data_IF_523325874961
#
_entry.id   IF_523325874961
#
_cell.length_a   1.000
_cell.length_b   1.000
_cell.length_c   1.000
_cell.angle_alpha   90.00
_cell.angle_beta   90.00
_cell.angle_gamma   90.00
#
_symmetry.space_group_name_H-M   'P 1'
#
loop_
_entity.id
_entity.type
_entity.pdbx_description
1 polymer ?
#
# COMPACT_ATOMS: atom_id res chain seq x y z
N UNK A 1 -16.22 17.79 -7.73
CA UNK A 1 -15.98 16.07 -7.55
C UNK A 1 -15.01 15.34 -8.08
N UNK A 2 -14.47 15.40 -9.36
CA UNK A 2 -13.45 14.92 -9.80
C UNK A 2 -12.18 15.01 -9.07
N UNK A 3 -11.32 16.89 -8.95
CA UNK A 3 -10.52 17.08 -8.35
C UNK A 3 -10.67 16.30 -6.50
N UNK A 4 -11.61 16.46 -5.69
CA UNK A 4 -11.75 16.10 -4.59
C UNK A 4 -11.19 14.48 -4.66
N UNK A 5 -11.85 13.67 -5.23
CA UNK A 5 -11.31 12.26 -5.91
C UNK A 5 -10.14 12.41 -6.13
N UNK A 6 -9.37 12.84 -7.08
CA UNK A 6 -8.03 12.90 -7.13
C UNK A 6 -7.70 12.92 -6.16
N UNK A 7 -7.29 13.91 -5.17
CA UNK A 7 -6.67 14.08 -4.32
C UNK A 7 -7.04 13.34 -3.30
N UNK A 8 -8.04 12.58 -3.16
CA UNK A 8 -8.58 11.54 -2.01
C UNK A 8 -7.83 10.02 -2.90
N UNK A 9 -7.89 9.82 -3.71
CA UNK A 9 -7.00 8.64 -4.37
C UNK A 9 -5.49 8.96 -4.13
N UNK A 10 -4.96 9.91 -4.21
CA UNK A 10 -3.76 10.11 -3.95
C UNK A 10 -3.02 10.16 -2.13
N UNK A 11 -3.97 10.55 -1.46
CA UNK A 11 -3.95 11.06 0.19
C UNK A 11 -2.66 10.08 0.42
N UNK A 12 -2.75 8.68 0.34
CA UNK A 12 -1.77 7.40 0.99
C UNK A 12 -0.34 7.95 0.76
N UNK A 13 0.08 8.02 -0.47
CA UNK A 13 1.11 8.19 -0.91
C UNK A 13 1.89 9.04 -0.11
N UNK A 14 1.80 10.45 -0.12
CA UNK A 14 2.31 11.31 0.70
C UNK A 14 2.93 10.73 1.78
N UNK A 15 2.21 9.85 2.86
CA UNK A 15 1.88 9.44 4.30
C UNK A 15 3.15 8.13 4.00
N UNK A 16 3.33 7.58 3.40
CA UNK A 16 3.83 5.88 2.64
C UNK A 16 5.37 7.26 2.49
N UNK A 17 5.69 7.60 2.13
CA UNK A 17 6.48 8.44 1.23
C UNK A 17 7.39 9.06 2.48
N UNK A 18 6.75 10.04 3.29
CA UNK A 18 6.76 10.70 4.50
C UNK A 18 7.98 9.44 5.61
N UNK A 19 7.42 8.12 5.60
CA UNK A 19 7.72 7.36 6.65
C UNK A 19 8.90 6.48 6.20
N UNK A 20 9.02 6.33 4.30
CA UNK A 20 10.07 5.49 4.27
C UNK A 20 11.22 6.43 4.31
N UNK A 21 10.63 7.73 4.11
CA UNK A 21 12.17 8.60 3.92
C UNK A 21 12.65 9.34 4.94
N UNK A 22 11.58 9.25 6.42
CA UNK A 22 12.38 9.57 7.69
C UNK A 22 11.23 8.95 8.73
N UNK A 23 11.90 8.14 9.12
CA UNK A 23 11.54 6.73 9.88
C UNK A 23 11.46 7.29 11.13
N UNK A 24 12.70 7.96 11.08
CA UNK A 24 12.96 8.39 13.05
C UNK A 24 11.90 9.31 13.50
N UNK A 25 11.43 10.15 12.29
CA UNK A 25 10.47 10.98 13.34
C UNK A 25 8.77 10.45 13.54
N UNK A 26 8.86 9.26 12.65
CA UNK A 26 7.91 8.55 12.67
C UNK A 26 7.91 7.76 14.08
N UNK A 27 8.86 6.90 14.43
CA UNK A 27 9.22 6.47 15.91
C UNK A 27 8.89 7.56 16.90
N UNK A 28 9.85 8.30 16.72
CA UNK A 28 9.61 9.56 17.68
C UNK A 28 8.13 10.12 18.19
N UNK A 29 7.29 9.69 16.96
CA UNK A 29 6.02 10.67 16.80
C UNK A 29 4.73 9.61 17.56
N UNK A 30 5.48 8.14 17.01
CA UNK A 30 4.39 6.83 18.04
C UNK A 30 4.68 7.06 19.67
N UNK A 31 6.19 7.00 19.85
CA UNK A 31 6.81 7.44 21.57
C UNK A 31 7.24 6.37 21.82
N UNK A 32 7.54 5.79 23.00
CA UNK A 32 7.47 4.81 23.65
C UNK A 32 6.51 3.51 23.89
N UNK A 33 7.18 2.31 23.96
CA UNK A 33 5.69 1.43 23.76
C UNK A 33 4.73 1.17 23.10
N UNK A 34 4.70 2.25 22.29
CA UNK A 34 3.52 1.67 20.98
C UNK A 34 4.67 0.71 19.68
N UNK A 35 4.00 0.52 19.20
CA UNK A 35 4.78 -0.18 18.18
C UNK A 35 4.52 0.37 16.97
N UNK A 36 5.52 0.95 16.00
CA UNK A 36 5.29 2.16 14.84
C UNK A 36 4.55 1.18 13.98
N UNK A 37 4.66 0.38 13.68
CA UNK A 37 4.14 -0.83 12.05
C UNK A 37 2.41 -0.57 12.75
N UNK A 38 2.15 -0.72 14.00
CA UNK A 38 0.89 -1.07 14.29
C UNK A 38 0.10 0.35 13.88
N UNK A 39 1.21 1.17 14.60
CA UNK A 39 0.25 2.64 14.51
C UNK A 39 0.04 2.74 13.23
N UNK A 40 1.26 2.62 12.21
CA UNK A 40 1.16 2.99 10.64
C UNK A 40 -0.25 2.18 9.97
N UNK A 41 -0.52 0.35 10.39
CA UNK A 41 -1.47 0.20 9.77
C UNK A 41 -2.52 0.50 10.25
N UNK A 42 -2.84 1.28 11.89
CA UNK A 42 -4.24 1.81 12.08
C UNK A 42 -4.54 2.96 10.67
N UNK A 43 -3.29 4.00 10.84
CA UNK A 43 -3.75 5.28 10.02
C UNK A 43 -3.57 5.06 8.41
N UNK A 44 -3.02 3.96 8.14
CA UNK A 44 -3.05 3.70 6.75
C UNK A 44 -4.41 2.48 6.71
N UNK A 45 -5.21 1.98 7.19
CA UNK A 45 -6.55 1.89 7.28
C UNK A 45 -8.03 2.77 7.13
N UNK A 46 -7.11 3.75 7.96
CA UNK A 46 -8.28 5.15 7.52
C UNK A 46 -8.13 5.76 6.36
N UNK A 47 -6.68 6.14 5.97
CA UNK A 47 -6.67 6.40 4.63
C UNK A 47 -6.85 5.78 3.44
N UNK A 48 -6.81 4.14 3.94
CA UNK A 48 -7.08 3.68 2.49
C UNK A 48 -8.97 3.34 2.26
N UNK A 49 -9.77 3.55 3.48
CA UNK A 49 -11.12 3.54 3.44
C UNK A 49 -11.48 5.28 2.83
N UNK A 50 -10.99 6.15 3.38
CA UNK A 50 -10.81 8.05 3.13
C UNK A 50 -10.75 7.35 1.01
N UNK A 51 -9.41 6.92 0.50
CA UNK A 51 -9.31 6.71 -1.18
C UNK A 51 -10.36 5.54 -1.20
N UNK A 52 -10.64 4.83 -0.85
CA UNK A 52 -11.75 4.00 -1.39
C UNK A 52 -13.15 4.46 -1.33
N UNK A 53 -13.40 5.13 -0.65
CA UNK A 53 -14.82 5.93 -0.39
C UNK A 53 -14.43 7.25 -1.50
N UNK A 54 -13.32 8.15 -1.55
CA UNK A 54 -12.84 9.13 -2.80
C UNK A 54 -13.11 8.36 -4.00
N UNK A 55 -12.92 7.31 -4.96
CA UNK A 55 -13.19 6.22 -5.91
C UNK A 55 -14.10 6.00 -5.80
N UNK A 56 -15.08 5.65 -5.05
CA UNK A 56 -16.59 4.82 -5.18
C UNK A 56 -17.21 6.65 -5.68
N UNK A 57 -17.25 7.56 -4.86
CA UNK A 57 -17.51 8.81 -4.90
C UNK A 57 -17.67 9.72 -6.66
N UNK A 58 -17.11 8.52 -7.47
CA UNK A 58 -17.05 8.75 -9.05
C UNK A 58 -17.18 7.58 -9.74
N UNK A 59 -17.71 6.50 -9.01
CA UNK A 59 -17.78 5.08 -9.32
C UNK A 59 -19.61 4.71 -9.94
N UNK A 60 -19.48 4.63 -11.60
CA UNK A 60 -21.15 4.36 -11.55
C UNK A 60 -21.07 2.00 -12.17
N UNK A 61 -21.84 1.59 -10.82
CA UNK A 61 -21.90 0.58 -10.66
C UNK A 61 -22.95 0.12 -11.56
N UNK A 62 -22.02 -1.21 -12.37
CA UNK A 62 -22.96 -1.69 -13.13
C UNK A 62 -22.84 -3.39 -13.19
N UNK A 63 -23.35 -4.60 -13.81
CA UNK A 63 -23.30 -5.92 -13.73
C UNK A 63 -21.21 -5.80 -14.33
N UNK A 64 -20.34 -6.23 -13.60
CA UNK A 64 -18.88 -6.50 -13.88
C UNK A 64 -19.01 -7.47 -15.18
N UNK A 65 -17.73 -7.43 -15.69
CA UNK A 65 -17.10 -7.91 -17.11
C UNK A 65 -16.82 -9.07 -16.95
N UNK A 66 -16.65 -10.12 -17.53
CA UNK A 66 -15.97 -11.32 -16.97
C UNK A 66 -14.43 -11.21 -16.77
N UNK A 67 -13.54 -10.33 -17.09
CA UNK A 67 -11.86 -9.99 -16.91
C UNK A 67 -12.25 -9.39 -15.02
N UNK A 68 -13.17 -9.00 -14.87
CA UNK A 68 -13.02 -8.50 -13.27
C UNK A 68 -12.80 -9.70 -12.58
N UNK A 69 -13.44 -10.93 -12.42
CA UNK A 69 -13.49 -11.63 -11.85
C UNK A 69 -11.98 -12.29 -11.59
N UNK A 70 -11.20 -12.88 -12.61
CA UNK A 70 -10.10 -13.48 -12.31
C UNK A 70 -9.09 -12.00 -12.10
N UNK A 71 -9.22 -10.92 -12.47
CA UNK A 71 -8.39 -9.75 -11.96
C UNK A 71 -8.25 -9.33 -10.36
N UNK A 72 -9.59 -9.14 -9.94
CA UNK A 72 -10.01 -8.92 -8.44
C UNK A 72 -9.88 -10.37 -7.55
N UNK A 73 -9.95 -11.49 -7.76
CA UNK A 73 -9.37 -12.84 -7.39
C UNK A 73 -7.96 -12.89 -7.20
N UNK A 74 -7.31 -13.02 -7.98
CA UNK A 74 -6.21 -13.13 -8.19
C UNK A 74 -5.10 -11.43 -7.72
N UNK A 75 -5.67 -10.60 -7.91
CA UNK A 75 -5.45 -9.25 -7.34
C UNK A 75 -5.27 -9.52 -5.70
N UNK A 76 -6.38 -10.11 -4.78
CA UNK A 76 -6.76 -9.94 -3.34
C UNK A 76 -5.69 -11.24 -3.24
N UNK A 77 -5.57 -12.18 -3.95
CA UNK A 77 -4.89 -13.19 -3.80
C UNK A 77 -3.39 -13.14 -3.30
N UNK A 78 -2.97 -12.44 -4.23
CA UNK A 78 -1.44 -12.02 -3.77
C UNK A 78 -1.29 -11.01 -2.62
N UNK A 79 -2.05 -10.40 -2.55
CA UNK A 79 -2.06 -9.20 -1.34
C UNK A 79 -2.65 -9.88 -0.22
N UNK A 80 -3.10 -10.68 -0.10
CA UNK A 80 -3.92 -11.67 1.33
C UNK A 80 -2.23 -12.70 1.71
N UNK A 81 -1.25 -13.29 0.61
CA UNK A 81 -0.52 -13.99 0.42
C UNK A 81 0.91 -13.18 0.98
N UNK A 82 0.82 -11.94 0.40
CA UNK A 82 1.63 -10.56 1.07
C UNK A 82 2.07 -11.05 2.44
N UNK A 83 0.68 -10.62 3.33
CA UNK A 83 0.43 -10.34 4.37
C UNK A 83 0.30 -11.44 5.54
N UNK A 84 0.14 -12.95 4.72
CA UNK A 84 0.03 -14.08 5.50
C UNK A 84 1.95 -14.68 5.79
N UNK A 85 2.12 -14.01 4.74
CA UNK A 85 3.98 -14.55 4.95
C UNK A 85 4.80 -13.03 5.50
N UNK A 86 4.62 -11.90 5.25
CA UNK A 86 5.27 -10.86 6.35
C UNK A 86 4.66 -10.62 7.23
N UNK A 87 3.61 -10.46 8.05
CA UNK A 87 2.44 -10.43 8.64
C UNK A 87 2.38 -8.58 8.73
N UNK A 88 1.50 -8.33 9.83
CA UNK A 88 1.81 -6.40 10.14
C UNK A 88 2.99 -5.90 9.91
N UNK A 89 3.99 -6.52 10.80
CA UNK A 89 4.81 -5.46 10.51
C UNK A 89 5.98 -5.37 9.55
N UNK A 90 5.82 -6.85 8.77
CA UNK A 90 7.01 -6.78 7.72
C UNK A 90 5.72 -5.98 5.90
N UNK A 91 4.57 -5.57 5.94
CA UNK A 91 4.07 -5.08 5.29
C UNK A 91 3.62 -3.02 5.60
N UNK A 92 3.90 -2.94 7.12
CA UNK A 92 3.73 -1.58 7.72
C UNK A 92 5.35 -1.07 7.97
N UNK A 93 6.24 -1.38 7.16
CA UNK A 93 7.47 -1.12 7.45
C UNK A 93 8.71 -0.86 8.78
N UNK A 94 8.50 -2.22 9.03
CA UNK A 94 8.80 -3.04 10.21
C UNK A 94 10.29 -2.53 10.23
N UNK A 95 11.00 -3.31 9.39
CA UNK A 95 12.17 -2.98 8.53
C UNK A 95 12.99 -1.48 8.73
N UNK A 96 12.36 -0.32 8.21
CA UNK A 96 12.21 0.88 8.64
C UNK A 96 12.38 1.16 9.53
N UNK A 97 11.88 0.86 10.86
CA UNK A 97 11.33 0.73 11.71
C UNK A 97 12.20 0.46 13.13
N UNK A 98 13.48 0.08 12.43
CA UNK A 98 14.55 -0.87 12.82
C UNK A 98 14.05 -2.12 13.51
N UNK A 99 13.12 -3.25 13.27
CA UNK A 99 12.91 -4.47 13.45
C UNK A 99 13.64 -4.92 12.61
N UNK A 100 14.07 -6.54 12.90
CA UNK A 100 14.03 -7.20 12.00
C UNK A 100 13.16 -8.30 11.52
N UNK A 101 12.96 -8.72 10.24
CA UNK A 101 11.79 -9.14 9.48
C UNK A 101 12.80 -9.97 8.45
N UNK A 102 12.54 -11.26 8.86
CA UNK A 102 12.83 -12.32 8.11
C UNK A 102 12.62 -12.20 6.54
N UNK A 103 13.61 -12.27 5.34
CA UNK A 103 13.48 -12.26 3.97
C UNK A 103 12.63 -13.85 3.57
N UNK A 104 11.22 -13.28 2.89
CA UNK A 104 10.66 -14.41 2.02
C UNK A 104 10.80 -14.26 0.94
N UNK A 105 11.06 -15.75 0.27
CA UNK A 105 11.06 -16.17 -0.83
C UNK A 105 10.16 -17.04 -1.59
N UNK A 106 8.96 -17.11 -0.80
CA UNK A 106 7.94 -18.25 -0.99
C UNK A 106 6.91 -17.43 -1.86
N UNK A 107 6.53 -18.18 -2.85
CA UNK A 107 5.39 -16.93 -3.63
C UNK A 107 4.28 -16.65 -2.92
N UNK A 108 4.53 -15.47 -3.36
CA UNK A 108 4.63 -14.64 -4.75
C UNK A 108 6.05 -13.54 -4.81
N UNK A 109 7.25 -13.50 -3.47
CA UNK A 109 8.09 -13.02 -3.84
C UNK A 109 9.07 -13.47 -4.54
N UNK A 110 9.38 -15.00 -4.55
CA UNK A 110 10.82 -15.25 -5.41
C UNK A 110 10.26 -15.34 -7.22
N UNK A 111 8.83 -14.72 -7.41
CA UNK A 111 8.75 -14.51 -8.83
C UNK A 111 8.11 -13.31 -8.98
N UNK A 112 7.64 -12.17 -8.08
CA UNK A 112 7.20 -11.24 -8.43
C UNK A 112 8.02 -9.91 -7.46
N UNK A 113 8.47 -9.06 -7.70
CA UNK A 113 9.36 -8.24 -6.85
C UNK A 113 8.99 -7.30 -5.93
N UNK A 114 7.28 -6.86 -6.38
CA UNK A 114 6.29 -6.11 -5.71
C UNK A 114 4.53 -6.96 -5.43
N UNK A 115 4.82 -7.52 -4.97
CA UNK A 115 3.67 -8.57 -5.14
C UNK A 115 2.70 -7.41 -4.48
N UNK A 116 2.62 -7.17 -3.50
CA UNK A 116 1.49 -5.90 -2.77
C UNK A 116 1.15 -4.84 -3.62
N UNK A 117 1.80 -4.20 -4.44
CA UNK A 117 1.31 -3.55 -5.16
C UNK A 117 0.87 -4.16 -6.66
N UNK A 118 1.54 -5.09 -7.29
CA UNK A 118 0.89 -5.64 -8.32
C UNK A 118 -0.65 -5.96 -8.00
N UNK A 119 -1.00 -7.00 -7.34
CA UNK A 119 -2.07 -7.56 -6.84
C UNK A 119 -3.22 -6.25 -6.75
N UNK A 120 -2.60 -5.16 -6.20
CA UNK A 120 -2.96 -4.13 -5.63
C UNK A 120 -3.92 -3.00 -7.25
N UNK A 121 -3.20 -2.89 -8.11
CA UNK A 121 -2.86 -2.45 -9.53
C UNK A 121 -3.97 -3.58 -10.23
N UNK A 122 -3.88 -4.66 -10.55
CA UNK A 122 -4.66 -5.44 -10.71
C UNK A 122 -6.39 -5.97 -10.20
N UNK A 123 -6.31 -5.18 -8.77
CA UNK A 123 -7.36 -5.26 -8.16
C UNK A 123 -8.24 -3.45 -8.85
N UNK A 124 -7.90 -2.93 -9.28
CA UNK A 124 -7.89 -1.13 -9.82
C UNK A 124 -8.22 -1.93 -10.77
N UNK A 125 -7.71 -2.09 -11.89
CA UNK A 125 -7.27 -2.57 -13.07
C UNK A 125 -9.12 -3.32 -13.51
N UNK A 126 -9.27 -4.61 -12.68
CA UNK A 126 -10.50 -5.04 -12.70
C UNK A 126 -11.63 -4.35 -12.91
N UNK A 127 -12.05 -3.01 -12.04
CA UNK A 127 -12.60 -1.96 -11.77
C UNK A 127 -12.86 -0.85 -13.43
N UNK A 128 -11.83 -1.39 -13.84
CA UNK A 128 -12.09 0.11 -15.09
C UNK A 128 -13.53 0.13 -15.83
N UNK A 129 -14.84 -0.98 -15.68
CA UNK A 129 -16.23 -0.43 -16.34
C UNK A 129 -16.92 0.09 -15.85
N UNK A 130 -16.65 0.07 -13.71
CA UNK A 130 -16.90 0.85 -12.60
C UNK A 130 -16.31 2.94 -12.50
N UNK A 131 -15.29 3.05 -12.88
CA UNK A 131 -14.47 3.97 -12.42
C UNK A 131 -13.73 4.44 -13.53
N UNK A 132 -13.88 5.92 -13.72
CA UNK A 132 -13.17 6.74 -14.48
C UNK A 132 -11.44 6.30 -15.01
N UNK A 133 -11.28 6.05 -15.90
CA UNK A 133 -9.89 5.60 -15.88
C UNK A 133 -8.82 6.13 -15.47
N UNK A 134 -8.92 7.71 -15.32
CA UNK A 134 -7.98 9.03 -14.73
C UNK A 134 -7.75 7.91 -13.35
N UNK A 135 -8.80 7.56 -12.42
CA UNK A 135 -8.57 7.77 -11.33
C UNK A 135 -7.60 6.44 -10.81
N UNK A 136 -8.01 5.04 -11.52
CA UNK A 136 -7.23 4.26 -11.86
C UNK A 136 -5.73 4.35 -12.31
N UNK A 137 -5.49 5.29 -13.44
CA UNK A 137 -4.38 5.64 -13.59
C UNK A 137 -3.12 5.99 -12.29
N UNK A 138 -3.95 7.34 -12.13
CA UNK A 138 -3.62 7.61 -11.15
C UNK A 138 -2.99 7.45 -9.81
N UNK A 139 -3.88 6.14 -9.09
CA UNK A 139 -3.69 5.94 -7.91
C UNK A 139 -2.82 4.07 -8.35
N UNK A 140 -2.71 4.06 -9.23
CA UNK A 140 -1.31 3.10 -10.17
C UNK A 140 -0.15 3.70 -10.08
N UNK A 141 -0.44 4.98 -10.67
CA UNK A 141 1.28 5.58 -10.63
C UNK A 141 1.31 6.11 -9.12
N UNK A 142 0.43 6.07 -8.11
CA UNK A 142 0.70 6.10 -6.73
C UNK A 142 2.04 5.02 -6.36
N UNK A 143 1.51 3.63 -6.76
CA UNK A 143 2.19 2.25 -6.24
C UNK A 143 3.45 2.52 -6.90
N UNK A 144 3.60 2.65 -8.58
CA UNK A 144 4.70 2.77 -9.46
C UNK A 144 5.61 3.18 -8.58
N UNK A 145 5.34 4.67 -8.15
CA UNK A 145 6.27 5.73 -7.14
C UNK A 145 6.45 5.18 -6.23
N UNK A 146 5.76 4.41 -5.20
CA UNK A 146 6.37 3.85 -4.36
C UNK A 146 7.42 2.49 -4.25
N UNK A 147 7.30 1.75 -5.72
CA UNK A 147 7.64 0.39 -5.96
C UNK A 147 9.04 1.46 -6.20
N UNK A 148 8.94 2.42 -6.72
CA UNK A 148 10.63 3.34 -7.28
C UNK A 148 11.36 3.87 -5.88
N UNK A 149 10.53 4.37 -4.86
CA UNK A 149 10.86 4.85 -3.89
C UNK A 149 11.38 3.29 -3.15
N UNK A 150 10.84 2.43 -2.59
CA UNK A 150 11.40 1.33 -2.06
C UNK A 150 12.02 0.63 -2.81
N UNK A 151 12.29 0.56 -4.14
CA UNK A 151 13.24 0.21 -4.76
C UNK A 151 14.72 -0.04 -4.13
N UNK A 152 15.39 0.90 -3.12
CA UNK A 152 16.71 1.37 -3.07
C UNK A 152 16.11 1.67 -1.43
N UNK A 153 16.48 0.95 -0.83
CA UNK A 153 17.01 0.70 0.41
C UNK A 153 18.31 0.95 1.07
N UNK A 154 18.57 2.03 2.20
CA UNK A 154 19.66 2.51 2.47
C UNK A 154 19.91 1.75 4.07
N UNK A 155 20.06 0.78 4.67
CA UNK A 155 20.08 -0.35 6.13
C UNK A 155 20.51 1.11 7.14
N UNK A 156 21.15 2.04 6.28
CA UNK A 156 21.95 3.11 7.72
C UNK A 156 20.57 3.88 7.95
N UNK A 157 20.37 4.13 7.34
CA UNK A 157 18.93 5.35 7.46
C UNK A 157 17.86 4.61 7.84
N UNK A 158 17.62 3.28 8.71
CA UNK A 158 16.73 2.67 9.42
C UNK A 158 16.99 3.58 10.94
N UNK A 159 15.55 3.33 11.58
CA UNK A 159 15.04 4.23 12.71
C UNK A 159 15.60 3.38 13.73
N UNK A 160 16.57 4.06 14.83
CA UNK A 160 16.89 3.14 16.03
C UNK A 160 15.54 3.04 16.87
N UNK A 161 15.28 2.21 17.42
CA UNK A 161 14.46 2.10 18.76
C UNK A 161 14.17 2.98 20.09
N UNK A 162 13.70 3.27 20.07
CA UNK A 162 13.13 4.07 21.58
C UNK A 162 13.70 3.61 22.83
N UNK A 163 14.58 3.46 23.33
CA UNK A 163 15.25 2.47 24.57
C UNK A 163 14.18 3.62 25.57
#
# INVERSE_FOLDING_TARGET
>A
MGLLAAIGVLLPFPFYWWLWTNPQSWVNLCGRGRDPSTVMARVSHVLKAAQLLSLFSVASLSWPPLYFWPLMAFGQFLNFRVYQLLGEAGTYYGVRFGKNIPWVTEFPFGVIRDPQYVGSIMSLLACLSWVPFQYILLWSLGYVFMMFVESKEDPSARAKSLS
#
